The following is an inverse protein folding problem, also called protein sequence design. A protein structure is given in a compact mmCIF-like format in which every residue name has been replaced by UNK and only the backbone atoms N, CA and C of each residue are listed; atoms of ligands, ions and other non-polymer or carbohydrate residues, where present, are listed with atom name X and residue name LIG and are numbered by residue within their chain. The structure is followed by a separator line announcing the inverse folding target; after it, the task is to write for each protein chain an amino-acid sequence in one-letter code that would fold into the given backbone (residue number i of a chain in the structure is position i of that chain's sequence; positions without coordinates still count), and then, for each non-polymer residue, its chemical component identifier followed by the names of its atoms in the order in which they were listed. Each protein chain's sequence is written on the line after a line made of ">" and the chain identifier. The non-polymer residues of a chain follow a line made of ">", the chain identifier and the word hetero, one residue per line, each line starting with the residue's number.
data_IF_832668534347
#
_entry.id   IF_832668534347
#
_cell.length_a   1.000
_cell.length_b   1.000
_cell.length_c   1.000
_cell.angle_alpha   90.00
_cell.angle_beta   90.00
_cell.angle_gamma   90.00
#
_symmetry.space_group_name_H-M   'P 1'
#
loop_
_entity.id
_entity.type
_entity.pdbx_description
1 polymer ?
#
# COMPACT_ATOMS: atom_id res chain seq x y z
N UNK A 1 14.31 10.34 -1.27
CA UNK A 1 14.99 9.64 -2.18
C UNK A 1 14.26 9.97 -3.21
N UNK A 2 15.04 9.97 -4.65
CA UNK A 2 14.27 10.61 -5.62
C UNK A 2 13.40 9.18 -6.79
N UNK A 3 12.68 9.79 -7.37
CA UNK A 3 12.66 8.61 -8.20
C UNK A 3 13.20 7.42 -8.91
N UNK A 4 14.09 8.60 -9.52
CA UNK A 4 15.18 7.29 -10.16
C UNK A 4 15.69 6.44 -9.70
N UNK A 5 16.35 6.86 -8.39
CA UNK A 5 16.76 6.08 -7.17
C UNK A 5 16.00 5.19 -6.71
N UNK A 6 15.14 5.29 -5.98
CA UNK A 6 13.15 4.71 -6.05
C UNK A 6 14.12 3.01 -6.97
N UNK A 7 13.48 3.75 -8.48
CA UNK A 7 13.09 3.44 -9.69
C UNK A 7 14.20 2.10 -10.07
N UNK A 8 15.41 2.03 -9.91
CA UNK A 8 16.83 1.71 -10.06
C UNK A 8 17.21 0.81 -9.21
N UNK A 9 16.98 1.13 -8.14
CA UNK A 9 17.37 0.24 -6.73
C UNK A 9 16.03 -0.78 -6.25
N UNK A 10 14.82 -0.30 -6.05
CA UNK A 10 13.95 -1.04 -5.27
C UNK A 10 12.77 -1.46 -6.03
N UNK A 11 12.59 -0.41 -6.80
CA UNK A 11 11.24 -1.11 -7.94
C UNK A 11 11.66 -1.73 -9.25
N UNK A 12 12.58 -1.80 -9.60
CA UNK A 12 13.36 -2.45 -10.33
C UNK A 12 12.51 -3.79 -11.09
N UNK A 13 12.35 -4.60 -9.85
CA UNK A 13 11.67 -5.82 -10.48
C UNK A 13 10.79 -6.09 -9.07
N UNK A 14 9.72 -6.75 -8.86
CA UNK A 14 9.29 -7.63 -7.68
C UNK A 14 10.29 -8.12 -6.97
N UNK A 15 11.13 -8.76 -7.00
CA UNK A 15 12.10 -9.36 -5.93
C UNK A 15 12.99 -8.31 -5.30
N UNK A 16 13.81 -7.33 -6.10
CA UNK A 16 14.55 -6.16 -5.84
C UNK A 16 13.24 -5.89 -4.01
N UNK A 17 12.04 -5.16 -4.81
CA UNK A 17 11.06 -4.64 -4.06
C UNK A 17 10.67 -5.76 -2.76
N UNK A 18 10.57 -6.64 -2.95
CA UNK A 18 10.58 -8.02 -1.97
C UNK A 18 11.13 -8.05 -0.86
N UNK A 19 12.74 -7.92 -1.15
CA UNK A 19 13.98 -7.79 -0.20
C UNK A 19 13.53 -6.67 0.52
N UNK A 20 13.41 -5.29 -0.35
CA UNK A 20 13.52 -4.02 0.15
C UNK A 20 12.26 -4.21 1.57
N UNK A 21 11.43 -4.29 1.18
CA UNK A 21 10.36 -4.17 1.82
C UNK A 21 10.74 -5.26 3.39
N UNK A 22 11.18 -6.80 3.14
CA UNK A 22 11.53 -7.44 4.58
C UNK A 22 12.11 -7.06 5.07
N UNK A 23 13.31 -5.72 4.49
CA UNK A 23 14.68 -5.58 5.17
C UNK A 23 13.79 -4.29 6.16
N UNK A 24 13.07 -3.73 5.49
CA UNK A 24 12.45 -2.83 6.35
C UNK A 24 11.10 -3.23 7.09
N UNK A 25 11.15 -4.30 7.55
CA UNK A 25 10.18 -4.93 8.41
C UNK A 25 8.86 -4.50 7.91
N UNK A 26 8.11 -4.75 6.40
CA UNK A 26 6.55 -4.06 5.99
C UNK A 26 6.44 -5.49 5.53
N UNK A 27 7.14 -6.52 5.39
CA UNK A 27 6.88 -7.79 4.82
C UNK A 27 7.63 -8.56 5.60
N UNK A 28 6.69 -9.68 6.71
CA UNK A 28 7.78 -10.79 6.75
C UNK A 28 8.91 -11.54 6.12
N UNK A 29 10.37 -11.24 6.98
CA UNK A 29 11.37 -12.19 6.55
C UNK A 29 11.54 -13.26 7.19
N UNK A 30 10.94 -14.04 8.06
CA UNK A 30 10.49 -15.49 8.14
C UNK A 30 8.88 -15.64 8.68
N UNK A 31 8.21 -17.08 8.39
CA UNK A 31 6.91 -17.18 8.74
C UNK A 31 7.54 -18.88 9.35
N UNK A 32 6.40 -18.94 10.27
CA UNK A 32 6.12 -20.28 11.03
C UNK A 32 4.86 -21.35 10.22
N UNK A 33 4.78 -22.26 9.82
CA UNK A 33 3.54 -22.96 9.20
C UNK A 33 2.37 -22.36 10.26
N UNK A 34 1.18 -22.15 10.28
CA UNK A 34 -0.05 -22.03 11.30
C UNK A 34 -0.62 -23.29 11.26
N UNK A 35 0.04 -24.42 10.51
CA UNK A 35 -1.09 -25.46 10.70
C UNK A 35 -0.02 -26.82 12.01
N UNK A 36 1.46 -26.16 11.83
CA UNK A 36 2.18 -27.23 12.05
C UNK A 36 3.43 -26.25 13.06
N UNK A 37 3.33 -25.37 13.18
CA UNK A 37 4.64 -24.41 13.54
C UNK A 37 6.21 -24.28 12.69
N UNK A 38 6.32 -25.56 12.28
CA UNK A 38 7.82 -25.51 11.11
C UNK A 38 7.58 -24.26 10.17
N UNK A 39 9.62 -23.67 10.22
CA UNK A 39 9.52 -22.62 9.23
C UNK A 39 9.50 -22.93 8.30
N UNK A 40 8.92 -22.25 8.00
CA UNK A 40 8.51 -22.27 6.20
C UNK A 40 10.00 -21.35 5.61
N UNK A 41 9.90 -21.82 4.08
CA UNK A 41 10.84 -21.45 3.06
C UNK A 41 10.69 -20.34 1.62
N UNK A 42 10.89 -19.60 1.03
CA UNK A 42 10.55 -19.35 0.15
C UNK A 42 10.53 -19.94 -1.17
N UNK A 43 9.80 -20.48 -2.13
CA UNK A 43 9.56 -21.15 -3.45
C UNK A 43 9.21 -20.36 -4.10
N UNK A 44 9.59 -20.92 -5.30
CA UNK A 44 8.76 -20.25 -7.13
C UNK A 44 7.64 -21.57 -7.29
N UNK A 45 6.12 -21.08 -6.98
CA UNK A 45 5.13 -21.42 -7.84
C UNK A 45 4.77 -20.89 -8.83
N UNK A 46 4.55 -21.45 -9.86
CA UNK A 46 4.18 -20.99 -11.07
C UNK A 46 4.67 -19.26 -10.99
N UNK A 47 6.04 -19.01 -11.45
CA UNK A 47 6.62 -17.66 -11.51
C UNK A 47 6.21 -16.85 -10.17
N UNK A 48 6.00 -17.23 -9.48
CA UNK A 48 5.29 -16.41 -8.22
C UNK A 48 6.27 -17.11 -6.59
N UNK A 49 6.60 -16.28 -6.09
CA UNK A 49 7.47 -16.40 -4.67
C UNK A 49 6.01 -16.98 -3.46
N UNK A 50 6.27 -17.76 -2.69
CA UNK A 50 5.34 -17.88 -2.04
C UNK A 50 6.25 -18.90 -0.91
N UNK A 51 5.52 -18.55 0.65
CA UNK A 51 6.74 -19.64 1.62
C UNK A 51 5.57 -20.53 1.50
N UNK A 52 6.50 -21.55 1.85
CA UNK A 52 6.32 -23.22 1.56
C UNK A 52 6.36 -24.06 3.39
N UNK A 53 5.70 -24.72 3.66
CA UNK A 53 6.34 -25.54 4.64
C UNK A 53 6.71 -26.44 3.94
N UNK A 54 8.02 -26.78 4.37
CA UNK A 54 8.94 -27.98 4.08
C UNK A 54 8.17 -29.42 4.64
N UNK A 55 7.29 -29.53 5.68
CA UNK A 55 6.95 -30.62 6.35
C UNK A 55 6.14 -31.88 5.34
N UNK A 56 6.89 -32.94 5.46
CA UNK A 56 5.92 -33.76 4.31
C UNK A 56 4.33 -33.91 5.06
N UNK A 57 3.40 -34.05 4.25
CA UNK A 57 1.98 -34.29 4.61
C UNK A 57 1.49 -32.66 5.01
N UNK A 58 1.99 -31.86 5.61
CA UNK A 58 1.92 -30.57 5.81
C UNK A 58 1.65 -29.40 4.57
N UNK A 59 2.75 -29.36 4.01
CA UNK A 59 3.29 -28.61 2.97
C UNK A 59 2.15 -27.35 2.22
N UNK A 60 1.76 -26.74 3.20
CA UNK A 60 1.13 -25.24 2.95
C UNK A 60 1.54 -24.32 2.74
N UNK A 61 0.81 -23.30 1.64
CA UNK A 61 1.56 -22.46 1.05
C UNK A 61 0.56 -21.00 1.35
N UNK A 62 1.80 -19.99 1.62
CA UNK A 62 0.89 -19.12 2.52
C UNK A 62 2.04 -17.94 1.29
N UNK A 63 0.91 -16.92 1.02
CA UNK A 63 1.64 -15.88 0.02
C UNK A 63 2.82 -14.91 0.61
N UNK A 64 3.59 -14.76 -0.12
CA UNK A 64 4.80 -13.63 0.48
C UNK A 64 3.97 -12.72 1.23
N UNK A 65 2.90 -11.62 0.89
CA UNK A 65 2.36 -10.78 1.36
C UNK A 65 1.61 -10.24 2.54
N UNK A 66 1.26 -12.23 2.88
CA UNK A 66 0.60 -12.71 3.70
C UNK A 66 0.31 -11.64 4.90
N UNK A 67 -0.47 -11.67 5.83
CA UNK A 67 -0.80 -10.53 6.61
C UNK A 67 -0.14 -8.94 6.53
N UNK A 68 0.35 -8.40 5.89
CA UNK A 68 0.85 -7.40 5.37
C UNK A 68 -0.21 -6.54 4.39
N UNK A 69 0.19 -5.13 4.60
CA UNK A 69 -0.40 -3.94 3.68
C UNK A 69 -0.71 -4.64 2.48
N UNK A 70 0.31 -5.16 1.59
CA UNK A 70 0.14 -5.89 0.22
C UNK A 70 -0.60 -7.03 -0.15
N UNK A 71 -1.26 -7.44 0.67
CA UNK A 71 -2.23 -9.04 1.15
C UNK A 71 -3.57 -8.73 0.34
N UNK A 72 -3.82 -7.32 0.23
CA UNK A 72 -5.05 -7.12 0.12
C UNK A 72 -5.53 -6.59 -1.75
N UNK A 73 -4.14 -6.70 -2.09
CA UNK A 73 -4.39 -6.18 -3.80
C UNK A 73 -3.48 -7.49 -4.82
N UNK A 74 -3.73 -7.45 -5.76
CA UNK A 74 -3.42 -8.17 -6.92
C UNK A 74 -2.22 -7.68 -7.75
N UNK A 75 -1.92 -6.79 -7.12
CA UNK A 75 -0.68 -6.03 -8.29
C UNK A 75 0.63 -6.64 -7.18
N UNK A 76 1.56 -6.54 -8.14
CA UNK A 76 2.86 -6.71 -7.73
C UNK A 76 3.59 -5.67 -6.55
N UNK A 77 4.56 -5.95 -6.00
CA UNK A 77 4.96 -5.18 -5.20
C UNK A 77 5.86 -4.28 -5.47
N UNK A 78 6.15 -3.99 -6.10
CA UNK A 78 7.45 -2.89 -7.16
C UNK A 78 6.31 -2.12 -7.56
N UNK A 79 5.16 -2.31 -8.26
CA UNK A 79 4.38 -1.67 -9.13
C UNK A 79 3.33 -0.95 -7.91
N UNK A 80 3.06 -1.19 -6.55
CA UNK A 80 2.43 -0.75 -5.34
C UNK A 80 3.27 0.24 -4.16
N UNK A 81 4.78 -0.47 -4.32
CA UNK A 81 5.46 0.90 -3.97
C UNK A 81 6.07 1.70 -4.93
N UNK A 82 6.00 1.82 -5.92
CA UNK A 82 5.60 3.23 -7.18
C UNK A 82 4.75 3.95 -6.99
N UNK A 83 3.65 3.58 -6.78
CA UNK A 83 2.59 4.12 -6.02
C UNK A 83 2.24 4.70 -4.96
N UNK A 84 3.06 4.13 -4.31
CA UNK A 84 3.05 4.98 -2.69
C UNK A 84 4.08 6.08 -3.18
N UNK A 85 4.92 6.02 -3.88
CA UNK A 85 6.29 7.13 -3.87
C UNK A 85 5.77 8.32 -4.40
N UNK A 86 4.60 8.02 -5.55
CA UNK A 86 3.48 9.53 -5.97
C UNK A 86 2.97 9.46 -5.70
N UNK A 87 2.14 8.55 -4.32
CA UNK A 87 1.22 9.68 -3.50
C UNK A 87 2.12 10.37 -2.18
N UNK A 88 3.09 9.60 -2.00
CA UNK A 88 4.02 10.71 -0.82
C UNK A 88 4.58 11.95 -1.45
N UNK A 89 4.68 12.11 -2.55
CA UNK A 89 5.09 13.30 -2.95
C UNK A 89 3.84 13.93 -3.62
N UNK A 90 2.92 13.86 -3.39
CA UNK A 90 1.28 14.43 -3.51
C UNK A 90 1.16 14.75 -5.00
N UNK A 91 1.80 13.91 -5.93
CA UNK A 91 1.36 13.54 -7.46
C UNK A 91 -0.31 13.31 -7.71
N UNK A 92 -0.69 13.95 -8.48
CA UNK A 92 -2.42 13.75 -9.09
C UNK A 92 -2.17 12.62 -9.33
N UNK A 93 -3.59 12.34 -9.51
CA UNK A 93 -4.01 10.37 -9.82
C UNK A 93 -3.88 10.68 -11.20
N UNK A 94 -3.31 11.89 -12.55
CA UNK A 94 -3.01 11.68 -13.56
C UNK A 94 -1.61 11.68 -13.85
N UNK A 95 -0.69 12.47 -13.30
CA UNK A 95 0.72 12.23 -12.96
C UNK A 95 1.29 10.92 -12.82
N UNK A 96 0.48 10.29 -12.00
CA UNK A 96 0.84 8.66 -11.59
C UNK A 96 0.47 7.96 -12.36
N UNK A 97 -0.68 8.20 -13.36
CA UNK A 97 -0.92 6.97 -14.18
C UNK A 97 -0.16 6.94 -15.74
N UNK A 98 0.88 8.51 -15.90
CA UNK A 98 1.33 8.57 -16.38
C UNK A 98 2.84 7.86 -16.40
N UNK A 99 3.45 8.35 -14.99
CA UNK A 99 3.99 7.47 -14.37
C UNK A 99 4.42 6.04 -14.21
N UNK A 100 3.23 5.37 -14.24
CA UNK A 100 2.95 3.97 -13.61
C UNK A 100 2.98 3.07 -14.61
N UNK A 101 1.42 3.87 -15.56
CA UNK A 101 1.04 2.94 -16.78
C UNK A 101 0.19 2.45 -16.50
N UNK A 102 -0.39 2.70 -14.82
CA UNK A 102 -1.82 2.19 -14.34
C UNK A 102 -2.46 2.77 -14.62
N UNK A 103 -3.93 1.98 -14.47
CA UNK A 103 -5.39 2.48 -14.56
C UNK A 103 -5.73 3.51 -13.84
N UNK A 104 -6.50 4.88 -13.77
CA UNK A 104 -6.84 5.29 -12.64
C UNK A 104 -7.56 4.95 -11.70
N UNK A 105 -8.43 4.06 -11.77
CA UNK A 105 -9.12 3.14 -10.86
C UNK A 105 -8.36 2.48 -10.18
N UNK A 106 -7.62 1.99 -10.24
CA UNK A 106 -6.16 1.19 -9.82
C UNK A 106 -5.67 2.31 -8.86
N UNK A 107 -4.63 3.38 -9.23
CA UNK A 107 -4.53 4.71 -8.65
C UNK A 107 -5.27 4.82 -7.73
N UNK A 108 -6.57 5.15 -7.95
CA UNK A 108 -7.78 5.39 -7.22
C UNK A 108 -7.92 4.43 -5.71
N UNK A 109 -7.85 3.69 -5.86
CA UNK A 109 -8.10 1.98 -4.98
C UNK A 109 -6.96 2.23 -4.20
N UNK A 110 -5.96 2.16 -4.65
CA UNK A 110 -4.76 2.39 -4.03
C UNK A 110 -4.34 3.53 -3.17
N UNK A 111 -4.74 4.93 -3.15
CA UNK A 111 -4.41 5.62 -2.88
C UNK A 111 -5.88 5.96 -1.62
N UNK A 112 -6.62 5.60 -1.77
CA UNK A 112 -7.84 5.09 -0.42
C UNK A 112 -7.41 4.63 0.21
N UNK A 113 -6.80 3.15 -0.18
CA UNK A 113 -6.19 1.90 0.81
C UNK A 113 -4.84 2.70 1.45
N UNK A 114 -3.68 3.37 0.97
CA UNK A 114 -3.33 4.42 1.92
C UNK A 114 -3.46 5.20 2.64
N UNK A 115 -4.46 5.95 2.61
CA UNK A 115 -5.42 6.54 3.34
C UNK A 115 -5.93 6.42 4.62
N UNK A 116 -6.82 4.94 4.82
CA UNK A 116 -6.88 4.28 5.16
C UNK A 116 -6.00 3.89 6.35
N UNK A 117 -4.35 3.66 5.46
CA UNK A 117 -3.92 2.82 6.41
C UNK A 117 -3.59 3.95 7.49
N UNK A 118 -3.42 5.36 6.67
CA UNK A 118 -2.76 6.53 7.79
C UNK A 118 -4.32 7.02 8.55
N UNK A 119 -4.77 6.95 8.42
CA UNK A 119 -6.54 7.51 9.32
C UNK A 119 -6.48 6.55 10.39
N UNK A 120 -6.61 4.88 9.97
CA UNK A 120 -6.44 3.70 11.29
C UNK A 120 -5.58 4.21 12.18
N UNK A 121 -4.31 4.90 11.55
CA UNK A 121 -2.76 5.05 12.56
C UNK A 121 -3.29 6.54 13.66
N UNK A 122 -4.07 7.03 13.22
CA UNK A 122 -4.53 8.51 13.64
C UNK A 122 -5.49 8.48 15.11
N UNK A 123 -6.53 7.18 14.45
CA UNK A 123 -7.21 6.98 15.60
C UNK A 123 -6.72 5.91 16.26
N UNK A 124 -5.62 5.24 15.84
CA UNK A 124 -4.77 3.94 17.24
C UNK A 124 -4.21 5.38 18.15
N UNK A 125 -3.72 6.31 17.20
CA UNK A 125 -2.47 6.83 17.71
C UNK A 125 -3.15 8.55 17.86
N UNK A 126 -4.36 8.98 18.86
CA UNK A 126 -4.89 10.53 18.93
C UNK A 126 -3.45 11.20 18.69
N UNK A 127 -3.40 12.13 18.04
CA UNK A 127 -2.22 13.31 18.42
C UNK A 127 -3.06 14.02 18.67
N UNK A 128 -2.81 15.12 19.64
CA UNK A 128 -3.25 16.46 19.98
C UNK A 128 -3.30 17.26 19.07
N UNK A 129 -3.83 18.07 18.44
CA UNK A 129 -3.96 19.14 17.88
C UNK A 129 -4.05 20.67 18.46
N UNK A 130 -3.40 20.93 18.68
CA UNK A 130 -3.45 22.07 19.53
C UNK A 130 -2.97 21.78 21.31
N UNK A 131 -2.71 22.73 22.63
CA UNK A 131 -2.91 22.76 23.77
C UNK A 131 -3.29 23.60 24.26
N UNK A 132 -2.94 23.88 25.68
CA UNK A 132 -3.65 25.07 26.78
C UNK A 132 -3.81 26.23 25.65
N UNK A 133 -4.75 26.82 25.87
CA UNK A 133 -5.23 28.10 25.82
C UNK A 133 -5.14 28.01 24.19
N UNK A 134 -4.95 27.59 23.39
CA UNK A 134 -4.98 27.21 22.03
C UNK A 134 -6.50 27.11 21.42
N UNK A 135 -7.16 27.52 20.81
CA UNK A 135 -8.01 27.33 19.55
C UNK A 135 -7.93 26.98 18.22
N UNK A 136 -8.61 25.26 18.43
CA UNK A 136 -8.10 24.74 16.76
C UNK A 136 -9.44 24.61 16.17
N UNK A 137 -9.80 25.74 15.43
CA UNK A 137 -10.42 25.71 14.50
C UNK A 137 -10.23 24.29 13.01
N UNK A 138 -11.30 23.83 13.14
CA UNK A 138 -11.25 23.12 12.26
C UNK A 138 -12.26 23.05 11.39
N UNK A 139 -12.03 22.75 9.80
CA UNK A 139 -12.54 23.69 8.87
C UNK A 139 -13.05 22.52 8.05
N UNK A 140 -14.10 22.33 8.11
CA UNK A 140 -14.88 21.50 7.57
C UNK A 140 -15.24 21.95 6.09
N UNK A 141 -14.73 21.56 4.97
CA UNK A 141 -14.59 21.56 3.53
C UNK A 141 -16.19 21.30 3.36
N UNK A 142 -17.01 21.80 3.10
CA UNK A 142 -18.56 21.43 2.52
C UNK A 142 -18.34 20.89 0.94
N UNK A 143 -17.99 20.14 0.42
CA UNK A 143 -17.87 19.49 -1.20
C UNK A 143 -19.23 19.22 -1.20
N UNK A 144 -19.95 20.41 -1.30
CA UNK A 144 -21.18 20.22 -1.94
C UNK A 144 -21.45 19.79 -3.56
N UNK A 145 -22.07 19.14 -4.10
CA UNK A 145 -22.15 19.17 -5.53
C UNK A 145 -22.27 20.91 -6.11
N UNK A 146 -21.71 20.78 -7.84
CA UNK A 146 -21.72 22.31 -7.86
C UNK A 146 -23.07 22.46 -8.57
N UNK A 147 -24.15 23.45 -7.78
CA UNK A 147 -25.28 23.33 -8.61
C UNK A 147 -24.97 24.26 -9.84
N UNK A 148 -25.83 23.09 -10.92
CA UNK A 148 -25.80 24.26 -12.37
C UNK A 148 -27.09 24.85 -12.16
N UNK A 149 -27.65 25.55 -11.95
CA UNK A 149 -28.69 26.45 -12.37
C UNK A 149 -29.12 26.41 -13.71
N UNK A 150 -29.79 25.00 -13.56
CA UNK A 150 -30.45 24.46 -15.07
C UNK A 150 -31.82 24.14 -14.42
N UNK A 151 -32.16 25.64 -14.57
CA UNK A 151 -33.84 25.33 -14.23
C UNK A 151 -34.47 27.27 -13.87
N UNK A 152 -34.35 27.80 -13.85
CA UNK A 152 -35.30 28.94 -14.04
C UNK A 152 -35.28 29.68 -15.74
N UNK A 153 -37.02 28.88 -16.26
CA UNK A 153 -37.60 29.73 -16.92
C UNK A 153 -37.99 30.41 -16.35
N UNK A 154 -37.60 31.97 -16.06
CA UNK A 154 -38.97 32.64 -15.95
C UNK A 154 -39.20 33.50 -17.52
#
# INVERSE_FOLDING_TARGET
>A
MNYKSLSSSITYNNDKAMIWLMNNNVLADAINCKKCSTPCRIVIKKDTKVWRCPQKGCQAVISVPNESFFSRSHMKLNEIVDIIYWWSVKATIHVTMHKTGQHEHTIVDCFNFIRDVCTQNFIDHPTTIGGPGVIVEIDELKLGRRNYDRGRCV
#
